data_IF_766736858882
#
_entry.id   IF_766736858882
#
_cell.length_a   1.000
_cell.length_b   1.000
_cell.length_c   1.000
_cell.angle_alpha   90.00
_cell.angle_beta   90.00
_cell.angle_gamma   90.00
#
_symmetry.space_group_name_H-M   'P 1'
#
loop_
_entity.id
_entity.type
_entity.pdbx_description
1 polymer ?
#
# COMPACT_ATOMS: atom_id res chain seq x y z
N UNK A 1 60.04 0.22 23.35
CA UNK A 1 58.35 -0.10 23.09
C UNK A 1 57.22 1.12 23.27
N UNK A 2 56.72 1.51 22.19
CA UNK A 2 55.99 2.71 22.25
C UNK A 2 54.33 1.87 22.09
N UNK A 3 53.74 2.15 23.73
CA UNK A 3 52.48 2.06 23.25
C UNK A 3 51.45 2.70 22.48
N UNK A 4 51.04 2.67 21.59
CA UNK A 4 50.54 3.42 20.83
C UNK A 4 49.03 2.63 21.10
N UNK A 5 48.24 3.54 22.19
CA UNK A 5 47.11 3.08 22.36
C UNK A 5 46.10 3.91 21.35
N UNK A 6 45.08 2.79 20.85
CA UNK A 6 44.52 3.23 19.88
C UNK A 6 43.24 4.22 20.43
N UNK A 7 43.22 4.97 20.50
CA UNK A 7 42.26 6.21 21.08
C UNK A 7 40.76 5.64 19.83
N UNK A 8 40.08 4.88 20.46
CA UNK A 8 38.74 4.44 19.93
C UNK A 8 37.50 5.93 20.03
N UNK A 9 38.68 7.03 19.08
CA UNK A 9 37.88 8.30 19.13
C UNK A 9 36.28 7.99 18.20
N UNK A 10 35.19 7.63 18.77
CA UNK A 10 34.04 8.36 18.57
C UNK A 10 33.36 7.94 17.49
N UNK A 11 33.26 7.15 17.16
CA UNK A 11 32.17 6.88 15.88
C UNK A 11 30.39 5.97 16.57
N UNK A 12 30.75 6.14 17.91
CA UNK A 12 29.55 5.33 18.56
C UNK A 12 28.17 6.62 18.16
N UNK A 13 27.96 6.65 17.03
CA UNK A 13 26.59 7.71 17.05
C UNK A 13 25.24 7.21 17.57
N UNK A 14 25.42 7.67 18.74
CA UNK A 14 24.24 6.96 19.81
C UNK A 14 23.32 7.85 18.85
N UNK A 15 22.41 6.23 18.70
CA UNK A 15 21.10 6.43 17.99
C UNK A 15 20.00 7.41 18.99
N UNK A 16 19.47 8.55 19.04
CA UNK A 16 18.91 9.52 20.20
C UNK A 16 17.43 8.77 19.19
N UNK A 17 16.79 8.96 20.37
CA UNK A 17 15.04 9.21 20.13
C UNK A 17 14.10 9.85 18.88
N UNK A 18 15.43 11.08 18.81
CA UNK A 18 15.33 11.68 17.66
C UNK A 18 15.00 11.51 16.84
N UNK A 19 15.90 10.64 16.43
CA UNK A 19 16.98 10.06 15.08
C UNK A 19 16.14 8.78 15.19
N UNK A 20 15.02 8.05 15.94
CA UNK A 20 14.43 7.03 15.54
C UNK A 20 12.57 7.62 15.05
N UNK A 21 12.64 8.82 15.49
CA UNK A 21 11.81 9.49 15.64
C UNK A 21 11.57 9.65 14.44
N UNK A 22 12.62 10.84 13.53
CA UNK A 22 12.79 11.19 11.93
C UNK A 22 13.11 10.10 11.14
N UNK A 23 13.51 8.74 11.74
CA UNK A 23 13.28 7.59 10.73
C UNK A 23 12.13 6.93 10.61
N UNK A 24 11.91 6.92 11.38
CA UNK A 24 10.35 6.97 11.58
C UNK A 24 9.24 7.47 10.96
N UNK A 25 9.28 9.32 11.21
CA UNK A 25 8.19 10.13 10.08
C UNK A 25 8.95 10.06 8.94
N UNK A 26 10.34 10.00 8.30
CA UNK A 26 10.29 9.91 6.86
C UNK A 26 10.24 8.70 6.27
N UNK A 27 10.18 7.62 7.16
CA UNK A 27 9.16 6.31 6.49
C UNK A 27 7.97 6.22 6.36
N UNK A 28 7.08 7.18 6.95
CA UNK A 28 5.78 7.27 6.71
C UNK A 28 5.69 7.85 5.87
N UNK A 29 6.44 8.79 5.59
CA UNK A 29 5.95 9.54 4.36
C UNK A 29 6.60 8.91 2.96
N UNK A 30 7.71 8.19 3.04
CA UNK A 30 8.19 6.91 2.04
C UNK A 30 6.70 5.98 1.80
N UNK A 31 5.96 5.72 2.42
CA UNK A 31 4.80 4.71 2.57
C UNK A 31 3.89 5.20 1.69
N UNK A 32 3.97 6.60 2.59
CA UNK A 32 2.54 7.52 1.32
C UNK A 32 2.98 7.62 0.34
N UNK A 33 3.98 7.93 -0.25
CA UNK A 33 4.59 8.33 -1.38
C UNK A 33 5.13 6.95 -2.75
N UNK A 34 5.06 5.95 -1.97
CA UNK A 34 5.12 4.18 -2.92
C UNK A 34 4.13 4.00 -3.32
N UNK A 35 3.22 3.89 -1.89
CA UNK A 35 1.95 3.37 -2.38
C UNK A 35 0.79 4.71 -2.49
N UNK A 36 0.66 5.36 -3.08
CA UNK A 36 -0.32 6.02 -3.33
C UNK A 36 -2.01 5.07 -3.59
N UNK A 37 -1.65 4.49 -3.00
CA UNK A 37 -2.83 2.93 -3.16
C UNK A 37 -3.52 2.50 -2.23
N UNK A 38 -3.06 3.23 -1.14
CA UNK A 38 -3.75 2.88 0.24
C UNK A 38 -5.18 3.67 0.22
N UNK A 39 -5.83 4.62 -0.48
CA UNK A 39 -6.67 5.25 -0.77
C UNK A 39 -7.34 5.22 -2.03
N UNK A 40 -6.77 4.94 -3.09
CA UNK A 40 -7.34 4.95 -4.52
C UNK A 40 -8.45 3.71 -4.56
N UNK A 41 -9.89 4.03 -4.94
CA UNK A 41 -10.91 2.90 -5.28
C UNK A 41 -10.18 2.57 -6.60
N UNK A 42 -10.68 1.30 -6.75
CA UNK A 42 -10.61 0.75 -8.26
C UNK A 42 -11.75 1.37 -9.10
N UNK A 43 -11.14 1.53 -10.44
CA UNK A 43 -11.66 3.17 -11.33
C UNK A 43 -11.84 2.37 -12.79
N UNK A 44 -12.92 1.30 -12.38
CA UNK A 44 -13.15 0.38 -13.60
C UNK A 44 -14.95 0.73 -14.08
N UNK A 45 -15.59 1.89 -13.41
CA UNK A 45 -16.75 2.55 -14.15
C UNK A 45 -16.86 3.65 -14.49
N UNK A 46 -16.49 4.13 -15.22
CA UNK A 46 -17.17 5.78 -15.35
C UNK A 46 -18.22 5.97 -15.45
N UNK A 47 -18.55 7.28 -15.11
CA UNK A 47 -19.73 7.92 -15.36
C UNK A 47 -20.92 7.47 -16.38
N UNK A 48 -21.78 6.59 -16.42
CA UNK A 48 -22.89 6.12 -17.02
C UNK A 48 -22.44 4.96 -18.08
N UNK A 49 -21.18 4.10 -17.82
CA UNK A 49 -20.45 3.38 -18.77
C UNK A 49 -20.75 2.17 -18.35
N UNK A 50 -20.57 1.17 -19.12
CA UNK A 50 -20.68 -0.73 -18.72
C UNK A 50 -19.15 -0.64 -18.09
N UNK A 51 -18.92 -1.84 -16.60
CA UNK A 51 -18.13 -1.82 -16.31
C UNK A 51 -16.95 -2.54 -17.14
N UNK A 52 -15.83 -2.06 -17.10
CA UNK A 52 -14.60 -2.41 -17.74
C UNK A 52 -13.96 -3.16 -16.99
N UNK A 53 -13.93 -4.89 -17.19
CA UNK A 53 -13.44 -5.64 -16.48
C UNK A 53 -12.33 -6.24 -16.30
N UNK A 54 -11.82 -5.83 -17.84
CA UNK A 54 -10.75 -6.00 -18.10
C UNK A 54 -9.76 -5.35 -17.26
N UNK A 55 -9.68 -3.92 -17.28
CA UNK A 55 -9.16 -2.78 -16.07
C UNK A 55 -9.34 -3.27 -14.62
N UNK A 56 -10.39 -3.87 -14.06
CA UNK A 56 -10.93 -4.29 -12.90
C UNK A 56 -9.86 -5.40 -12.68
N UNK A 57 -9.39 -6.44 -13.42
CA UNK A 57 -8.57 -7.71 -13.67
C UNK A 57 -7.80 -7.02 -13.35
N UNK A 58 -6.69 -6.42 -14.24
CA UNK A 58 -5.53 -5.68 -14.31
C UNK A 58 -4.98 -4.78 -12.63
N UNK A 59 -5.98 -4.15 -12.04
CA UNK A 59 -5.95 -3.42 -10.91
C UNK A 59 -5.86 -3.88 -9.93
N UNK A 60 -6.72 -5.18 -9.87
CA UNK A 60 -6.59 -5.94 -8.90
C UNK A 60 -5.54 -7.07 -8.70
N UNK A 61 -5.06 -7.67 -10.04
CA UNK A 61 -3.83 -8.71 -10.28
C UNK A 61 -2.29 -7.29 -9.62
N UNK A 62 -2.44 -6.41 -10.45
CA UNK A 62 -1.37 -5.29 -10.35
C UNK A 62 -1.05 -4.90 -8.40
N UNK A 63 -2.13 -4.28 -7.92
CA UNK A 63 -2.58 -4.50 -6.38
C UNK A 63 -2.01 -5.49 -5.45
N UNK A 64 -2.58 -6.84 -5.78
CA UNK A 64 -1.87 -7.98 -5.39
C UNK A 64 -0.39 -8.62 -5.43
N UNK A 65 0.34 -8.05 -6.82
CA UNK A 65 1.57 -7.91 -6.65
C UNK A 65 2.29 -6.88 -5.69
N UNK A 66 1.98 -5.70 -6.20
CA UNK A 66 2.70 -4.78 -5.45
C UNK A 66 2.54 -5.25 -3.53
N UNK A 67 1.25 -5.56 -3.41
CA UNK A 67 1.06 -6.61 -1.84
C UNK A 67 2.51 -7.39 -1.90
N UNK A 68 2.97 -8.50 -2.51
CA UNK A 68 3.75 -9.66 -2.51
C UNK A 68 5.18 -9.04 -2.56
N UNK A 69 5.18 -7.83 -3.61
CA UNK A 69 6.91 -7.28 -3.50
C UNK A 69 7.32 -6.25 -2.33
N UNK A 70 6.57 -6.18 -1.45
CA UNK A 70 6.45 -5.58 -0.22
C UNK A 70 7.54 -6.78 0.68
N UNK A 71 7.47 -7.61 0.52
CA UNK A 71 8.78 -8.18 1.21
C UNK A 71 10.04 -8.14 0.81
N UNK A 72 10.71 -7.49 -0.25
CA UNK A 72 11.40 -7.18 -1.15
C UNK A 72 12.37 -5.74 -0.51
N UNK A 73 11.45 -4.98 0.44
CA UNK A 73 11.53 -3.71 0.78
C UNK A 73 12.28 -3.46 2.09
N UNK A 74 13.88 -2.68 2.10
CA UNK A 74 14.57 -2.22 3.19
C UNK A 74 14.08 -2.18 4.36
N UNK A 75 12.40 -1.67 4.54
CA UNK A 75 12.41 -0.96 5.51
C UNK A 75 10.50 -1.64 5.64
N UNK A 76 10.44 -2.41 5.70
CA UNK A 76 8.62 -2.70 5.61
C UNK A 76 8.22 -3.29 6.94
N UNK A 77 7.87 -3.40 7.94
CA UNK A 77 7.33 -3.90 8.67
C UNK A 77 5.82 -5.16 8.72
N UNK A 78 5.88 -6.38 9.62
CA UNK A 78 4.69 -6.85 9.28
C UNK A 78 3.30 -6.12 9.65
N UNK A 79 3.19 -4.92 10.24
CA UNK A 79 1.98 -3.93 10.85
C UNK A 79 1.68 -3.60 9.51
N UNK A 80 2.70 -2.99 8.46
CA UNK A 80 2.60 -2.49 7.11
C UNK A 80 1.85 -3.55 6.45
N UNK A 81 2.37 -4.02 6.18
CA UNK A 81 2.09 -5.63 5.31
C UNK A 81 0.49 -6.03 5.55
N UNK A 82 -0.27 -6.09 6.89
CA UNK A 82 -1.59 -5.95 7.51
C UNK A 82 -2.05 -4.56 6.87
N UNK A 83 -1.55 -3.61 7.02
CA UNK A 83 -2.40 -2.15 7.01
C UNK A 83 -3.03 -2.51 5.34
N UNK A 84 -1.68 -2.70 4.85
CA UNK A 84 -1.62 -2.69 3.28
C UNK A 84 -2.71 -3.79 2.63
N UNK A 85 -2.56 -5.24 3.10
CA UNK A 85 -3.70 -6.56 2.57
C UNK A 85 -5.26 -5.98 3.42
N UNK A 86 -5.38 -5.03 4.54
CA UNK A 86 -6.54 -4.87 5.20
C UNK A 86 -7.28 -3.60 3.87
N UNK A 87 -6.73 -2.30 3.44
CA UNK A 87 -6.89 -1.67 2.47
C UNK A 87 -6.83 -2.57 1.14
N UNK A 88 -6.38 -2.83 0.86
CA UNK A 88 -6.37 -3.85 -0.75
C UNK A 88 -8.08 -4.42 -0.14
N UNK A 89 -8.12 -5.38 0.49
CA UNK A 89 -9.24 -6.10 1.15
C UNK A 89 -11.04 -5.10 1.18
N UNK A 90 -10.60 -3.90 1.87
CA UNK A 90 -11.71 -3.01 1.41
C UNK A 90 -12.07 -2.28 0.14
N UNK A 91 -11.08 -2.09 -0.36
CA UNK A 91 -10.87 -1.59 -1.92
C UNK A 91 -11.58 -2.68 -2.69
N UNK A 92 -10.87 -4.07 -2.60
CA UNK A 92 -11.79 -5.21 -3.64
C UNK A 92 -13.43 -5.41 -2.90
N UNK A 93 -13.43 -5.01 -1.76
CA UNK A 93 -15.14 -4.77 -1.15
C UNK A 93 -15.80 -3.96 -1.97
N UNK A 94 -15.39 -2.66 -1.88
CA UNK A 94 -16.13 -1.15 -2.73
C UNK A 94 -16.27 -1.49 -4.00
N UNK A 95 -15.19 -2.55 -4.93
CA UNK A 95 -15.38 -2.66 -6.20
C UNK A 95 -16.67 -4.04 -6.30
N UNK A 96 -16.43 -4.62 -5.53
CA UNK A 96 -17.56 -5.46 -5.80
C UNK A 96 -18.72 -5.12 -5.05
N UNK A 97 -19.32 -4.55 -4.15
CA UNK A 97 -20.38 -3.54 -3.92
C UNK A 97 -20.84 -2.67 -5.22
N UNK A 98 -19.79 -2.10 -5.74
CA UNK A 98 -20.41 -1.38 -7.24
C UNK A 98 -20.89 -1.81 -8.39
N UNK A 99 -19.82 -2.92 -8.52
CA UNK A 99 -20.36 -4.02 -9.72
C UNK A 99 -21.72 -4.75 -9.24
N UNK A 100 -22.17 -5.16 -8.33
CA UNK A 100 -23.65 -5.75 -7.62
C UNK A 100 -24.76 -4.53 -7.74
N UNK A 101 -24.36 -3.26 -7.56
CA UNK A 101 -25.07 -2.10 -7.86
C UNK A 101 -25.58 -1.89 -9.48
N UNK A 102 -24.38 -1.80 -10.48
CA UNK A 102 -24.42 -2.13 -11.78
C UNK A 102 -25.15 -3.45 -12.11
N UNK A 103 -25.00 -4.56 -11.76
CA UNK A 103 -25.91 -5.60 -12.14
C UNK A 103 -27.72 -5.65 -11.82
N UNK A 104 -27.84 -5.09 -10.96
CA UNK A 104 -28.87 -5.19 -9.86
C UNK A 104 -29.74 -4.01 -11.17
N UNK A 105 -29.14 -2.64 -11.44
CA UNK A 105 -29.66 -1.37 -12.05
C UNK A 105 -30.09 -2.68 -13.47
N UNK A 106 -29.41 -3.50 -14.29
CA UNK A 106 -29.45 -3.79 -15.58
C UNK A 106 -30.26 -5.30 -15.51
N UNK A 107 -30.62 -5.86 -14.13
CA UNK A 107 -31.49 -7.02 -14.28
C UNK A 107 -33.44 -6.39 -13.76
N UNK A 108 -32.74 -5.28 -12.82
CA UNK A 108 -34.19 -4.66 -12.48
C UNK A 108 -35.08 -4.38 -13.85
N UNK A 109 -34.05 -3.62 -14.55
CA UNK A 109 -35.19 -3.05 -16.25
C UNK A 109 -35.08 -4.26 -17.25
N UNK A 110 -34.85 -5.29 -17.00
CA UNK A 110 -35.04 -6.67 -17.56
C UNK A 110 -36.28 -7.37 -17.40
N UNK A 111 -37.13 -6.56 -16.06
CA UNK A 111 -38.56 -7.21 -15.59
C UNK A 111 -39.93 -6.76 -16.16
N UNK A 112 -39.74 -6.14 -17.25
CA UNK A 112 -40.81 -5.55 -18.03
C UNK A 112 -40.99 -6.56 -18.97
#
# INVERSE_FOLDING_TARGET
>A
MVNESITVDELSHVVTQNDLHTIRTNRLKWLRNINPTVNNPFNFISTNSEPNLELLKDQISNSVRNLASMEEDFLVFPSDIDAEGEALKARFGDAVDKLCKVLKKKTAGKGT
#
